data_IF_201835297153
#
_entry.id   IF_201835297153
#
_cell.length_a   1.000
_cell.length_b   1.000
_cell.length_c   1.000
_cell.angle_alpha   90.00
_cell.angle_beta   90.00
_cell.angle_gamma   90.00
#
_symmetry.space_group_name_H-M   'P 1'
#
loop_
_entity.id
_entity.type
_entity.pdbx_description
1 polymer ?
#
# COMPACT_ATOMS: atom_id res chain seq x y z
N UNK A 1 -10.27 10.75 10.81
CA UNK A 1 -10.71 11.52 10.28
C UNK A 1 -11.59 11.30 9.25
N UNK A 2 -12.65 12.03 8.99
CA UNK A 2 -14.03 11.43 7.97
C UNK A 2 -13.43 11.97 6.16
N UNK A 3 -12.70 12.91 6.23
CA UNK A 3 -12.26 12.62 4.83
C UNK A 3 -11.42 13.65 4.13
N UNK A 4 -11.15 14.23 3.09
CA UNK A 4 -10.51 15.80 2.32
C UNK A 4 -11.72 16.61 1.94
N UNK A 5 -11.99 17.57 2.30
CA UNK A 5 -13.16 18.40 1.88
C UNK A 5 -12.32 19.49 0.81
N UNK A 6 -11.28 19.54 0.73
CA UNK A 6 -9.96 20.16 -0.65
C UNK A 6 -8.82 19.62 -0.72
N UNK A 7 -8.47 20.02 -2.00
CA UNK A 7 -6.91 20.17 -2.13
C UNK A 7 -6.16 20.21 -1.15
N UNK A 8 -6.15 21.85 -0.77
CA UNK A 8 -5.45 22.61 0.51
C UNK A 8 -5.54 21.15 2.11
N UNK A 9 -6.77 20.55 2.30
CA UNK A 9 -7.25 19.74 3.22
C UNK A 9 -6.11 18.63 3.28
N UNK A 10 -6.29 18.13 2.11
CA UNK A 10 -5.77 16.50 1.68
C UNK A 10 -3.71 17.09 1.67
N UNK A 11 -3.34 18.13 1.40
CA UNK A 11 -2.06 18.24 1.54
C UNK A 11 -1.48 18.98 2.92
N UNK A 12 -2.41 20.01 3.42
CA UNK A 12 -2.46 20.20 5.12
C UNK A 12 -2.33 18.64 5.93
N UNK A 13 -3.23 17.83 5.61
CA UNK A 13 -3.35 16.06 6.24
C UNK A 13 -1.82 15.86 6.27
N UNK A 14 -0.84 16.04 5.02
CA UNK A 14 0.13 15.66 4.38
C UNK A 14 1.68 16.02 4.92
N UNK A 15 1.14 17.44 6.07
CA UNK A 15 2.29 18.31 6.63
C UNK A 15 2.33 17.81 8.09
N UNK A 16 3.51 17.71 8.75
CA UNK A 16 3.50 17.05 9.92
C UNK A 16 2.77 15.60 10.43
N UNK A 17 3.34 15.03 10.05
CA UNK A 17 2.88 13.43 9.85
C UNK A 17 3.18 13.22 11.49
N UNK A 18 2.45 12.50 12.50
CA UNK A 18 2.91 11.54 13.38
C UNK A 18 3.70 10.84 13.33
N UNK A 19 5.54 11.03 14.52
CA UNK A 19 6.55 10.19 14.64
C UNK A 19 5.61 8.74 15.64
N UNK A 20 6.48 7.43 15.44
CA UNK A 20 6.37 6.64 16.27
C UNK A 20 6.49 6.78 17.42
N UNK A 21 6.61 6.00 18.45
CA UNK A 21 6.77 6.13 20.34
C UNK A 21 7.90 5.93 20.44
N UNK A 22 8.93 6.90 20.60
CA UNK A 22 10.25 6.65 21.04
C UNK A 22 10.15 5.53 21.98
N UNK A 23 9.46 6.14 23.29
CA UNK A 23 9.15 5.37 24.15
C UNK A 23 9.11 4.02 24.13
N UNK A 24 7.78 3.38 23.49
CA UNK A 24 7.62 2.27 22.74
C UNK A 24 8.17 1.55 22.29
N UNK A 25 9.07 2.19 21.22
CA UNK A 25 10.18 1.73 21.18
C UNK A 25 11.23 1.27 22.09
N UNK A 26 11.74 1.65 23.00
CA UNK A 26 13.01 1.80 23.55
C UNK A 26 12.28 0.74 24.82
N UNK A 27 10.75 0.56 25.36
CA UNK A 27 10.65 -0.13 26.58
C UNK A 27 10.29 -1.79 25.40
N UNK A 28 10.02 -1.73 24.45
CA UNK A 28 10.42 -2.73 23.37
C UNK A 28 11.19 -3.68 23.03
N UNK A 29 12.36 -2.97 22.88
CA UNK A 29 13.93 -3.08 22.68
C UNK A 29 14.49 -3.74 23.82
N UNK A 30 13.63 -2.80 25.44
CA UNK A 30 14.68 -3.27 26.41
C UNK A 30 14.02 -4.88 26.28
N UNK A 31 12.59 -4.98 26.06
CA UNK A 31 12.21 -6.73 26.17
C UNK A 31 12.94 -7.30 25.64
N UNK A 32 12.84 -7.03 24.22
CA UNK A 32 13.65 -8.33 23.34
C UNK A 32 14.93 -8.80 23.27
N UNK A 33 15.95 -7.76 24.61
CA UNK A 33 17.31 -8.07 24.83
C UNK A 33 17.29 -9.01 26.00
N UNK A 34 15.88 -9.38 26.81
CA UNK A 34 15.78 -9.81 27.93
C UNK A 34 15.23 -11.19 27.85
N UNK A 35 14.60 -11.60 25.98
CA UNK A 35 14.10 -12.82 25.71
C UNK A 35 14.92 -13.98 25.62
N UNK A 36 14.54 -15.42 26.49
CA UNK A 36 15.63 -16.19 26.02
C UNK A 36 16.05 -16.57 24.69
N UNK A 37 16.90 -15.48 24.34
CA UNK A 37 17.68 -15.96 22.69
C UNK A 37 18.66 -15.01 22.88
N UNK A 38 20.00 -15.42 22.49
CA UNK A 38 21.11 -14.64 21.87
C UNK A 38 20.38 -13.04 21.02
N UNK A 39 20.92 -12.05 21.74
CA UNK A 39 20.48 -10.66 21.03
C UNK A 39 20.68 -10.51 19.48
N UNK A 40 19.58 -10.10 18.86
CA UNK A 40 19.52 -10.49 17.38
C UNK A 40 19.46 -11.42 16.87
N UNK A 41 19.07 -12.81 17.28
CA UNK A 41 19.39 -14.03 16.69
C UNK A 41 17.71 -13.88 15.82
N UNK A 42 16.25 -13.37 16.47
CA UNK A 42 15.81 -13.45 15.03
C UNK A 42 15.15 -12.67 14.47
N UNK A 43 16.48 -11.81 14.59
CA UNK A 43 16.65 -10.65 12.71
C UNK A 43 15.40 -10.07 12.92
N UNK A 44 14.87 -9.77 11.74
CA UNK A 44 13.86 -8.55 11.33
C UNK A 44 12.65 -9.08 12.30
N UNK A 45 12.51 -9.89 12.54
CA UNK A 45 11.35 -10.12 13.43
C UNK A 45 11.30 -9.43 14.87
N UNK A 46 12.64 -9.17 15.49
CA UNK A 46 13.12 -8.46 16.20
C UNK A 46 12.10 -6.57 16.08
N UNK A 47 13.14 -6.45 14.51
CA UNK A 47 12.42 -4.89 14.27
C UNK A 47 10.97 -4.65 14.05
N UNK A 48 10.22 -5.70 13.49
CA UNK A 48 8.92 -5.82 13.51
C UNK A 48 8.26 -5.51 14.54
N UNK A 49 8.56 -6.42 15.68
CA UNK A 49 7.96 -5.83 17.07
C UNK A 49 8.49 -4.42 17.19
N UNK A 50 9.56 -4.16 17.02
CA UNK A 50 9.73 -2.40 17.69
C UNK A 50 9.22 -1.65 16.49
N UNK A 51 8.77 -1.80 15.53
CA UNK A 51 8.05 -1.11 14.59
C UNK A 51 6.42 -0.86 15.24
N UNK A 52 5.97 -2.35 15.63
CA UNK A 52 4.73 -2.19 15.63
C UNK A 52 4.44 -1.65 17.18
N UNK A 53 5.00 -1.75 17.60
CA UNK A 53 5.62 -0.82 19.30
C UNK A 53 5.24 0.21 19.34
N UNK A 54 6.17 0.98 18.81
CA UNK A 54 5.97 2.45 18.07
C UNK A 54 5.05 3.15 17.84
N UNK A 55 4.73 2.58 16.87
CA UNK A 55 2.95 2.81 16.10
C UNK A 55 1.67 2.56 17.01
N UNK A 56 1.81 2.10 18.04
CA UNK A 56 0.64 1.44 18.96
C UNK A 56 0.67 2.20 19.88
N UNK A 57 2.20 2.76 20.30
CA UNK A 57 2.22 3.77 21.90
C UNK A 57 2.40 2.26 22.28
N UNK A 58 3.41 1.22 22.96
CA UNK A 58 3.02 0.05 23.56
C UNK A 58 3.89 -0.72 23.51
N UNK A 59 4.96 -1.24 24.47
CA UNK A 59 5.82 -2.64 24.72
C UNK A 59 5.91 -3.39 24.38
N UNK A 60 4.86 -4.05 24.32
CA UNK A 60 3.46 -4.59 23.94
C UNK A 60 2.86 -5.18 22.91
N UNK A 61 2.95 -4.74 21.48
CA UNK A 61 1.75 -4.70 20.84
C UNK A 61 1.51 -6.05 20.33
N UNK A 62 -0.22 -5.78 19.77
CA UNK A 62 -0.66 -6.72 18.92
C UNK A 62 -1.68 -6.52 17.82
N UNK A 63 -2.10 -7.64 17.34
CA UNK A 63 -2.87 -7.78 15.94
C UNK A 63 -3.92 -8.43 16.75
N UNK A 64 -5.36 -7.70 17.24
CA UNK A 64 -6.25 -7.87 17.55
C UNK A 64 -7.76 -7.87 16.68
N UNK A 65 -7.48 -6.53 16.00
CA UNK A 65 -8.13 -5.97 14.78
C UNK A 65 -7.32 -5.58 13.73
N UNK A 66 -7.20 -6.72 12.86
CA UNK A 66 -6.68 -6.98 11.48
C UNK A 66 -7.75 -6.16 10.19
N UNK A 67 -7.22 -4.98 9.19
CA UNK A 67 -8.30 -5.24 8.05
C UNK A 67 -7.65 -5.53 6.85
N UNK A 68 -7.88 -6.21 5.89
CA UNK A 68 -7.58 -6.15 4.27
C UNK A 68 -8.85 -4.96 3.88
N UNK A 69 -8.06 -4.10 3.11
CA UNK A 69 -9.28 -3.11 2.62
C UNK A 69 -8.84 -3.10 1.03
N UNK A 70 -9.66 -3.53 0.16
CA UNK A 70 -9.04 -3.62 -1.41
C UNK A 70 -10.31 -2.26 -1.62
N UNK A 71 -9.68 -1.72 -3.06
CA UNK A 71 -10.32 -0.74 -3.48
C UNK A 71 -10.36 -0.77 -4.75
N UNK A 72 -11.90 -1.17 -5.70
CA UNK A 72 -11.81 -1.01 -7.21
C UNK A 72 -12.21 -0.06 -7.46
N UNK A 73 -11.92 0.09 -8.90
CA UNK A 73 -11.84 1.11 -9.72
C UNK A 73 -11.59 0.74 -11.49
N UNK A 74 -12.33 1.68 -12.73
CA UNK A 74 -11.74 1.67 -14.05
C UNK A 74 -11.01 2.73 -14.16
N UNK A 75 -10.37 2.19 -15.72
CA UNK A 75 -9.33 3.45 -16.11
C UNK A 75 -10.02 3.36 -17.63
N UNK A 76 -10.56 4.92 -17.75
CA UNK A 76 -10.29 5.41 -19.26
C UNK A 76 -9.57 4.80 -20.54
N UNK A 77 -8.57 4.99 -20.08
CA UNK A 77 -7.38 4.60 -20.76
C UNK A 77 -6.88 3.40 -21.07
N UNK A 78 -8.10 2.43 -20.75
CA UNK A 78 -7.82 0.48 -21.23
C UNK A 78 -7.89 0.64 -22.78
N UNK A 79 -8.70 1.51 -23.33
CA UNK A 79 -9.35 1.59 -24.18
C UNK A 79 -8.19 1.40 -25.59
N UNK A 80 -6.87 1.62 -24.95
CA UNK A 80 -5.63 1.55 -25.64
C UNK A 80 -4.89 0.11 -25.67
N UNK A 81 -5.85 -0.59 -25.07
CA UNK A 81 -5.30 -2.42 -25.48
C UNK A 81 -3.97 -2.14 -24.30
N UNK A 82 -3.65 -1.54 -23.15
CA UNK A 82 -3.01 -1.92 -21.76
C UNK A 82 -3.19 -2.71 -21.27
N UNK A 83 -4.04 -3.80 -21.19
CA UNK A 83 -4.55 -4.94 -20.38
C UNK A 83 -4.69 -6.36 -21.24
N UNK A 84 -4.75 -7.43 -20.92
CA UNK A 84 -5.14 -8.53 -21.67
C UNK A 84 -6.52 -8.81 -21.26
N UNK A 85 -7.17 -8.23 -20.08
CA UNK A 85 -8.62 -8.09 -19.67
C UNK A 85 -9.33 -6.87 -20.13
N UNK A 86 -10.77 -7.57 -20.74
CA UNK A 86 -11.47 -5.94 -20.69
C UNK A 86 -11.82 -5.52 -19.13
N UNK A 87 -12.62 -4.25 -19.13
CA UNK A 87 -12.81 -3.66 -18.07
C UNK A 87 -13.69 -3.92 -17.03
N UNK A 88 -14.77 -5.10 -17.50
CA UNK A 88 -15.48 -5.45 -17.07
C UNK A 88 -15.25 -6.68 -15.89
N UNK A 89 -13.94 -7.18 -16.21
CA UNK A 89 -13.37 -8.00 -15.21
C UNK A 89 -13.49 -7.65 -13.57
N UNK A 90 -13.22 -6.53 -13.58
CA UNK A 90 -13.37 -5.80 -12.67
C UNK A 90 -14.52 -5.74 -11.73
N UNK A 91 -15.65 -5.71 -12.22
CA UNK A 91 -16.86 -5.96 -11.74
C UNK A 91 -17.28 -7.40 -11.59
N UNK A 92 -16.67 -8.49 -12.19
CA UNK A 92 -16.98 -9.76 -12.28
C UNK A 92 -15.99 -10.24 -10.97
N UNK A 93 -14.75 -9.77 -10.41
CA UNK A 93 -13.86 -9.88 -9.33
C UNK A 93 -14.60 -9.58 -8.42
N UNK A 94 -15.25 -8.09 -8.29
CA UNK A 94 -15.64 -7.44 -6.94
C UNK A 94 -17.19 -8.58 -6.67
N UNK A 95 -17.87 -8.82 -7.70
CA UNK A 95 -19.28 -9.77 -7.21
C UNK A 95 -18.36 -11.66 -6.90
N UNK A 96 -16.71 -11.66 -7.10
CA UNK A 96 -15.99 -12.92 -6.60
C UNK A 96 -15.67 -12.65 -5.64
N UNK A 97 -15.43 -11.51 -5.12
CA UNK A 97 -14.74 -10.96 -3.15
C UNK A 97 -16.01 -11.15 -2.69
N UNK A 98 -16.99 -10.83 -3.21
CA UNK A 98 -18.31 -10.64 -2.10
C UNK A 98 -18.94 -12.28 -2.01
N UNK A 99 -18.77 -13.19 -2.85
CA UNK A 99 -19.11 -14.62 -3.06
C UNK A 99 -17.86 -15.53 -2.01
N UNK A 100 -17.13 -14.33 -1.64
CA UNK A 100 -15.60 -15.58 -0.81
C UNK A 100 -14.67 -15.99 -2.11
N UNK A 101 -14.62 -15.79 -3.27
CA UNK A 101 -14.41 -17.33 -4.24
C UNK A 101 -12.56 -16.72 -4.45
N UNK A 102 -12.29 -15.48 -3.98
CA UNK A 102 -10.98 -14.66 -4.40
C UNK A 102 -9.91 -15.48 -3.61
N UNK A 103 -8.69 -15.26 -3.86
CA UNK A 103 -7.72 -15.41 -3.22
C UNK A 103 -7.24 -14.17 -1.84
N UNK A 104 -7.44 -13.62 -2.26
CA UNK A 104 -7.67 -12.58 -0.87
C UNK A 104 -8.41 -12.67 -0.08
N UNK A 105 -10.10 -13.52 -0.04
CA UNK A 105 -10.74 -13.87 0.81
C UNK A 105 -10.09 -14.77 1.54
N UNK A 106 -9.34 -16.19 1.07
CA UNK A 106 -8.87 -17.01 1.82
C UNK A 106 -7.89 -16.18 2.32
N UNK A 107 -7.06 -15.61 2.10
CA UNK A 107 -5.62 -15.36 2.53
C UNK A 107 -5.95 -14.13 4.00
N UNK A 108 -6.64 -13.58 3.72
CA UNK A 108 -6.98 -12.84 4.90
C UNK A 108 -7.69 -13.42 5.84
N UNK A 109 -8.76 -14.48 5.27
CA UNK A 109 -8.99 -15.38 6.73
C UNK A 109 -7.77 -16.32 7.83
N UNK A 110 -7.22 -16.73 6.25
CA UNK A 110 -5.59 -17.23 7.05
C UNK A 110 -4.88 -16.34 8.09
N UNK A 111 -4.91 -14.60 7.50
CA UNK A 111 -3.98 -14.11 8.56
C UNK A 111 -4.86 -13.66 9.68
N UNK A 112 -6.17 -13.87 9.86
CA UNK A 112 -7.19 -13.21 10.46
C UNK A 112 -6.99 -12.09 10.02
N UNK A 113 -7.75 -11.57 9.29
CA UNK A 113 -7.86 -10.26 9.11
C UNK A 113 -9.57 -10.07 8.50
N UNK A 114 -10.21 -9.09 9.09
CA UNK A 114 -11.13 -8.55 8.43
C UNK A 114 -11.38 -7.79 7.12
N UNK A 115 -11.87 -8.86 6.18
CA UNK A 115 -12.10 -8.28 4.33
C UNK A 115 -13.13 -7.06 4.06
N UNK A 116 -12.66 -6.26 3.71
CA UNK A 116 -13.68 -5.00 3.43
C UNK A 116 -13.19 -4.53 1.98
N UNK A 117 -14.22 -4.28 1.22
CA UNK A 117 -14.15 -4.10 -0.46
C UNK A 117 -15.12 -2.83 -0.76
N UNK A 118 -14.17 -2.13 -1.11
CA UNK A 118 -14.63 -0.61 -1.46
C UNK A 118 -14.88 -0.30 -3.09
N UNK A 119 -15.92 -0.20 -3.88
CA UNK A 119 -16.08 -0.18 -5.24
C UNK A 119 -16.47 1.21 -5.46
N UNK A 120 -15.57 1.57 -6.23
CA UNK A 120 -15.41 3.03 -7.11
C UNK A 120 -15.97 3.10 -8.05
N UNK A 121 -17.44 3.60 -8.53
CA UNK A 121 -17.75 4.14 -9.46
C UNK A 121 -17.72 2.84 -10.70
N UNK A 122 -17.53 1.98 -10.08
CA UNK A 122 -17.45 0.60 -11.84
C UNK A 122 -17.77 0.73 -12.72
N UNK A 123 -19.26 1.20 -12.90
CA UNK A 123 -19.34 1.55 -14.40
C UNK A 123 -19.29 2.69 -14.86
N UNK A 124 -18.58 3.64 -14.35
CA UNK A 124 -18.40 4.94 -14.64
C UNK A 124 -16.29 4.96 -14.76
N UNK A 125 -15.48 3.98 -15.57
CA UNK A 125 -14.03 4.49 -15.42
C UNK A 125 -14.28 6.08 -15.51
N UNK A 126 -12.50 5.70 -15.02
CA UNK A 126 -11.83 7.52 -15.03
C UNK A 126 -11.87 8.06 -16.19
N UNK A 127 -11.36 8.98 -16.64
CA UNK A 127 -11.05 9.71 -18.03
C UNK A 127 -10.22 9.24 -18.65
N UNK A 128 -9.71 9.37 -19.66
CA UNK A 128 -8.31 8.66 -20.36
C UNK A 128 -7.51 9.86 -20.32
N UNK A 129 -6.11 9.39 -19.24
CA UNK A 129 -5.07 10.54 -18.53
C UNK A 129 -4.39 11.22 -19.77
N UNK A 130 -4.70 10.27 -21.42
CA UNK A 130 -3.72 11.00 -22.14
C UNK A 130 -4.14 11.99 -22.69
N UNK A 131 -5.32 12.35 -22.41
CA UNK A 131 -6.30 13.38 -23.05
C UNK A 131 -6.69 14.99 -22.35
N UNK A 132 -6.56 14.25 -20.94
CA UNK A 132 -7.35 15.13 -20.44
C UNK A 132 -6.62 14.34 -18.52
N UNK A 133 -7.35 15.10 -17.39
CA UNK A 133 -6.98 14.62 -16.05
C UNK A 133 -8.17 13.09 -15.93
N UNK A 134 -7.52 12.21 -15.53
CA UNK A 134 -8.15 10.95 -14.89
C UNK A 134 -9.02 11.34 -14.43
N UNK A 135 -9.41 12.48 -13.17
CA UNK A 135 -10.11 12.49 -12.29
C UNK A 135 -10.37 14.61 -12.41
N UNK A 136 -11.99 14.74 -12.26
CA UNK A 136 -12.00 15.92 -11.99
C UNK A 136 -11.70 16.00 -10.20
N UNK A 137 -11.17 17.36 -9.53
CA UNK A 137 -11.49 17.58 -8.60
C UNK A 137 -12.02 16.67 -7.62
N UNK A 138 -13.53 17.10 -7.60
CA UNK A 138 -14.21 16.48 -6.95
C UNK A 138 -14.44 14.84 -6.74
N UNK A 139 -13.97 14.47 -7.93
CA UNK A 139 -13.85 13.11 -7.71
C UNK A 139 -12.92 12.29 -7.50
N UNK A 140 -11.85 12.93 -7.29
CA UNK A 140 -10.51 12.62 -6.74
C UNK A 140 -10.56 12.98 -5.29
N UNK A 141 -11.24 13.58 -4.45
CA UNK A 141 -11.01 14.64 -3.16
C UNK A 141 -12.67 13.32 -2.14
N UNK A 142 -13.55 13.18 -3.29
CA UNK A 142 -14.19 11.41 -2.84
C UNK A 142 -13.27 10.00 -2.47
N UNK A 143 -12.91 10.14 -3.82
CA UNK A 143 -12.00 8.47 -3.94
C UNK A 143 -10.95 8.90 -2.77
N UNK A 144 -10.49 9.59 -2.86
CA UNK A 144 -9.23 9.85 -0.96
C UNK A 144 -10.25 9.80 0.01
N UNK A 145 -11.38 10.34 0.25
CA UNK A 145 -12.24 10.64 1.19
C UNK A 145 -13.05 8.92 1.76
N UNK A 146 -13.06 8.40 0.46
CA UNK A 146 -13.65 6.87 0.82
C UNK A 146 -12.45 5.77 1.31
N UNK A 147 -11.19 6.38 0.55
CA UNK A 147 -9.74 5.31 1.54
C UNK A 147 -10.28 6.03 2.96
N UNK A 148 -10.07 6.98 3.01
CA UNK A 148 -9.62 7.52 4.65
C UNK A 148 -10.97 6.94 5.48
N UNK A 149 -12.00 6.51 5.22
CA UNK A 149 -13.03 6.40 5.91
C UNK A 149 -13.29 4.82 6.64
N UNK A 150 -12.19 3.80 5.60
CA UNK A 150 -12.26 2.70 5.88
C UNK A 150 -11.19 2.07 7.35
N UNK A 151 -10.29 3.45 7.69
CA UNK A 151 -9.80 3.48 8.64
C UNK A 151 -10.36 4.12 10.00
N UNK A 152 -11.04 2.99 10.79
CA UNK A 152 -11.98 3.39 11.87
C UNK A 152 -10.67 3.43 13.47
N UNK A 153 -11.31 4.04 14.30
CA UNK A 153 -10.76 3.65 15.61
C UNK A 153 -10.73 2.30 16.23
N UNK A 154 -9.86 1.78 16.59
CA UNK A 154 -9.00 0.59 17.26
C UNK A 154 -8.69 -0.19 16.27
N UNK A 155 -8.39 -0.01 15.02
CA UNK A 155 -7.46 -0.80 14.04
C UNK A 155 -6.23 -0.89 14.14
N UNK A 156 -5.77 -2.10 14.81
CA UNK A 156 -4.46 -2.50 15.10
C UNK A 156 -3.42 -2.26 13.80
N UNK A 157 -4.26 -3.07 12.85
CA UNK A 157 -2.96 -2.87 11.24
C UNK A 157 -4.02 -2.76 10.10
N UNK A 158 -3.71 -2.26 9.23
CA UNK A 158 -4.25 -2.58 8.32
C UNK A 158 -3.35 -3.23 6.81
N UNK A 159 -4.55 -3.70 5.89
CA UNK A 159 -3.61 -4.44 4.32
C UNK A 159 -4.51 -3.18 3.42
N UNK A 160 -3.86 -2.71 2.55
CA UNK A 160 -4.47 -2.56 1.38
C UNK A 160 -4.14 -2.83 0.18
N UNK A 161 -4.85 -3.24 -0.62
CA UNK A 161 -4.97 -3.98 -2.01
C UNK A 161 -5.99 -3.25 -3.30
N UNK A 162 -5.92 -3.77 -4.30
CA UNK A 162 -6.64 -3.18 -5.51
C UNK A 162 -7.37 -3.92 -6.33
N UNK A 163 -7.96 -3.28 -7.14
CA UNK A 163 -8.37 -4.08 -8.13
C UNK A 163 -8.82 -3.45 -9.28
N UNK A 164 -8.40 -3.37 -10.43
CA UNK A 164 -8.63 -2.73 -11.41
C UNK A 164 -7.67 -2.84 -12.91
N UNK A 165 -8.58 -3.15 -13.89
CA UNK A 165 -7.84 -3.15 -15.30
C UNK A 165 -7.61 -1.78 -15.89
N UNK A 166 -5.78 -2.12 -15.90
CA UNK A 166 -5.11 -1.32 -16.36
C UNK A 166 -4.29 0.07 -15.83
N UNK A 167 -4.41 -0.50 -14.14
CA UNK A 167 -4.14 0.45 -12.81
C UNK A 167 -2.48 0.03 -12.53
N UNK A 168 -1.39 -0.95 -13.39
CA UNK A 168 -0.40 -0.84 -13.28
C UNK A 168 -0.23 -0.18 -14.27
N UNK A 169 -0.71 0.65 -15.30
CA UNK A 169 -0.17 1.59 -16.42
C UNK A 169 -0.11 2.65 -15.64
N UNK A 170 -1.10 3.24 -14.87
CA UNK A 170 -1.72 4.36 -13.81
C UNK A 170 -0.52 4.18 -12.89
N UNK A 171 0.05 3.38 -12.52
CA UNK A 171 1.00 2.99 -11.30
C UNK A 171 2.37 3.23 -11.98
N UNK A 172 2.47 2.82 -12.74
CA UNK A 172 3.57 3.16 -13.64
C UNK A 172 3.77 4.90 -13.75
N UNK A 173 2.60 5.73 -14.75
CA UNK A 173 2.60 7.31 -14.65
C UNK A 173 2.89 7.38 -13.14
N UNK A 174 2.54 7.70 -12.52
CA UNK A 174 2.29 8.65 -10.99
C UNK A 174 4.14 7.95 -10.93
N UNK A 175 4.65 6.43 -10.73
CA UNK A 175 5.96 6.59 -10.51
C UNK A 175 7.04 7.73 -11.39
N UNK A 176 6.56 7.25 -12.41
CA UNK A 176 7.54 8.22 -13.09
C UNK A 176 7.19 9.81 -12.97
N UNK A 177 6.46 10.50 -12.93
CA UNK A 177 5.95 11.61 -12.59
C UNK A 177 6.33 12.43 -11.30
N UNK A 178 6.48 11.32 -10.31
CA UNK A 178 7.09 11.72 -9.14
C UNK A 178 8.06 11.33 -8.86
N UNK A 179 8.83 10.23 -9.40
CA UNK A 179 10.67 10.42 -9.28
C UNK A 179 11.31 10.13 -10.81
N UNK A 180 10.68 10.83 -11.46
CA UNK A 180 11.29 10.80 -13.13
C UNK A 180 11.64 9.20 -13.32
N UNK A 181 12.70 9.50 -14.11
CA UNK A 181 13.41 8.59 -15.12
C UNK A 181 12.38 8.17 -16.68
N UNK A 182 12.99 6.79 -17.39
CA UNK A 182 12.07 6.65 -18.68
C UNK A 182 10.79 6.20 -18.38
N UNK A 183 9.55 6.12 -18.96
CA UNK A 183 8.35 5.65 -18.38
C UNK A 183 8.22 3.87 -18.53
N UNK A 184 9.37 3.41 -19.87
CA UNK A 184 10.18 1.91 -19.53
C UNK A 184 10.72 1.15 -18.20
N UNK A 185 10.82 2.04 -17.41
CA UNK A 185 11.58 2.12 -16.05
C UNK A 185 10.82 1.32 -14.95
N UNK A 186 9.42 1.58 -15.56
CA UNK A 186 8.15 1.56 -14.66
C UNK A 186 7.25 0.59 -14.67
N UNK A 187 7.12 0.61 -16.52
CA UNK A 187 5.90 -0.24 -17.01
C UNK A 187 6.28 -2.01 -17.07
N UNK A 188 5.67 -2.79 -16.40
CA UNK A 188 5.81 -4.21 -16.51
C UNK A 188 4.05 -4.64 -17.49
N UNK A 189 4.92 -5.85 -17.24
CA UNK A 189 3.48 -7.00 -17.92
C UNK A 189 2.26 -6.86 -17.73
N UNK A 190 1.83 -6.73 -16.02
CA UNK A 190 0.58 -6.20 -15.32
C UNK A 190 -0.03 -7.78 -15.53
N UNK A 191 -0.74 -8.01 -16.13
CA UNK A 191 -1.94 -8.78 -16.32
C UNK A 191 -1.37 -9.82 -17.48
N UNK A 192 -0.01 -9.67 -17.50
CA UNK A 192 0.68 -11.14 -18.28
C UNK A 192 0.78 -10.51 -20.12
N UNK A 193 0.78 -9.07 -20.01
CA UNK A 193 0.97 -8.48 -21.68
C UNK A 193 2.04 -9.22 -22.16
N UNK A 194 2.32 -9.22 -23.79
CA UNK A 194 3.33 -9.46 -24.53
C UNK A 194 4.12 -8.64 -24.47
N UNK A 195 5.59 -8.72 -25.22
CA UNK A 195 6.06 -7.21 -25.45
C UNK A 195 5.41 -6.18 -26.53
N UNK A 196 4.73 -5.79 -27.03
CA UNK A 196 3.74 -5.16 -28.02
C UNK A 196 3.27 -4.60 -26.83
N UNK A 197 2.18 -5.13 -26.13
CA UNK A 197 1.59 -4.60 -24.91
C UNK A 197 2.17 -4.05 -24.35
N UNK A 198 3.45 -4.19 -23.77
CA UNK A 198 4.43 -3.69 -22.84
C UNK A 198 5.05 -2.34 -23.71
N UNK A 199 5.27 -2.13 -24.93
CA UNK A 199 5.21 -0.73 -25.89
C UNK A 199 4.02 0.05 -25.93
N UNK A 200 2.79 -0.65 -25.60
CA UNK A 200 1.81 0.22 -25.73
C UNK A 200 1.79 1.15 -24.83
N UNK A 201 1.69 0.30 -23.97
CA UNK A 201 1.53 0.85 -21.87
C UNK A 201 2.75 1.85 -22.00
N UNK A 202 4.12 1.64 -22.21
CA UNK A 202 5.32 2.53 -22.32
C UNK A 202 4.60 3.75 -23.10
N UNK A 203 3.56 3.86 -24.23
CA UNK A 203 4.06 4.81 -25.05
C UNK A 203 2.35 5.61 -24.72
N UNK A 204 1.66 4.98 -24.20
CA UNK A 204 0.58 5.21 -23.25
C UNK A 204 1.07 6.50 -22.16
N UNK A 205 1.86 6.01 -21.17
CA UNK A 205 2.63 6.82 -20.03
C UNK A 205 3.29 7.99 -20.57
N UNK A 206 3.83 7.56 -21.41
CA UNK A 206 4.85 8.80 -22.23
C UNK A 206 3.76 9.83 -22.87
N UNK A 207 2.85 9.44 -23.28
CA UNK A 207 1.63 10.72 -24.19
C UNK A 207 0.99 11.00 -22.76
N UNK A 208 0.82 10.20 -21.77
CA UNK A 208 0.09 11.29 -20.55
C UNK A 208 1.36 12.10 -19.92
N UNK A 209 2.22 11.20 -19.34
CA UNK A 209 3.32 12.15 -19.26
C UNK A 209 3.69 13.79 -20.09
N UNK A 210 3.55 13.65 -21.22
CA UNK A 210 3.79 14.86 -22.27
C UNK A 210 2.58 16.07 -22.01
N UNK A 211 1.34 15.51 -22.28
CA UNK A 211 0.00 16.17 -21.86
C UNK A 211 0.18 17.00 -20.90
N UNK A 212 0.51 15.98 -19.61
CA UNK A 212 0.45 17.02 -18.20
C UNK A 212 1.63 17.69 -18.03
N UNK A 213 2.79 18.01 -18.58
CA UNK A 213 4.17 18.74 -18.45
C UNK A 213 4.24 19.78 -17.99
N UNK A 214 3.25 20.68 -18.07
CA UNK A 214 2.73 21.90 -17.57
C UNK A 214 2.03 22.04 -16.41
N UNK A 215 1.84 20.72 -15.91
CA UNK A 215 0.44 20.73 -14.65
C UNK A 215 1.18 20.80 -13.42
N UNK A 216 0.40 21.35 -12.21
CA UNK A 216 1.37 21.04 -11.12
C UNK A 216 1.81 19.65 -10.36
N UNK A 217 2.96 19.41 -9.71
CA UNK A 217 3.64 18.20 -9.49
C UNK A 217 2.93 18.06 -8.06
N UNK A 218 2.02 18.54 -7.28
CA UNK A 218 1.57 18.51 -6.24
C UNK A 218 1.06 16.85 -5.84
N UNK A 219 1.37 15.89 -4.72
CA UNK A 219 0.49 15.14 -4.45
C UNK A 219 -0.74 14.72 -5.10
N UNK A 220 -2.09 15.46 -4.61
CA UNK A 220 -3.33 15.91 -5.16
C UNK A 220 -3.08 15.62 -6.69
N UNK A 221 -2.26 16.87 -7.14
CA UNK A 221 -2.55 16.81 -8.39
C UNK A 221 -1.96 16.07 -9.27
N UNK A 222 -1.05 15.16 -9.42
CA UNK A 222 -0.42 13.95 -9.65
C UNK A 222 -1.09 12.72 -9.37
N UNK A 223 -1.95 12.57 -8.63
CA UNK A 223 -3.37 11.89 -8.06
C UNK A 223 -4.55 11.78 -8.78
N UNK A 224 -4.73 12.74 -8.97
CA UNK A 224 -5.93 13.34 -9.79
C UNK A 224 -6.04 12.83 -11.33
N UNK A 225 -4.69 13.42 -11.58
CA UNK A 225 -4.21 13.57 -13.00
C UNK A 225 -4.13 12.15 -13.79
N UNK A 226 -3.04 10.94 -13.01
CA UNK A 226 -2.36 10.05 -13.79
C UNK A 226 -3.06 8.82 -12.69
N UNK A 227 -3.86 8.93 -12.05
CA UNK A 227 -4.27 7.68 -10.95
C UNK A 227 -5.35 6.98 -11.38
N UNK A 228 -6.05 6.48 -10.77
CA UNK A 228 -7.49 6.12 -10.69
C UNK A 228 -7.76 6.20 -9.46
N UNK A 229 -9.26 6.19 -9.53
CA UNK A 229 -10.09 6.20 -8.34
C UNK A 229 -9.74 4.87 -7.15
N UNK A 230 -9.47 4.14 -7.40
CA UNK A 230 -8.68 2.82 -6.38
C UNK A 230 -7.04 3.33 -5.80
N UNK A 231 -6.66 3.90 -6.77
CA UNK A 231 -5.33 4.18 -6.71
C UNK A 231 -5.33 5.47 -5.72
N UNK A 232 -5.90 6.71 -5.82
CA UNK A 232 -6.35 7.48 -4.93
C UNK A 232 -7.38 7.28 -3.35
N UNK A 233 -7.80 6.20 -3.38
CA UNK A 233 -8.48 5.59 -2.35
C UNK A 233 -7.75 4.99 -1.50
N UNK A 234 -6.17 4.45 -1.98
CA UNK A 234 -5.00 4.20 -1.12
C UNK A 234 -4.49 5.07 -0.42
N UNK A 235 -4.18 5.90 -1.05
CA UNK A 235 -3.37 6.93 -1.00
C UNK A 235 -4.33 7.68 0.88
N UNK A 236 -6.07 8.03 0.39
CA UNK A 236 -6.42 8.50 1.16
C UNK A 236 -6.63 7.65 2.64
N UNK A 237 -5.99 6.45 2.47
CA UNK A 237 -6.09 5.06 3.33
C UNK A 237 -4.85 5.31 3.93
N UNK A 238 -4.00 5.38 3.31
CA UNK A 238 -2.53 5.47 3.94
C UNK A 238 -1.92 6.67 4.56
N UNK A 239 -2.86 8.14 3.91
CA UNK A 239 -2.75 9.29 4.81
C UNK A 239 -3.62 9.49 6.16
N UNK A 240 -4.59 8.91 6.33
CA UNK A 240 -5.34 8.85 7.06
C UNK A 240 -5.02 7.65 8.13
N UNK A 241 -4.44 6.39 7.81
CA UNK A 241 -3.83 5.66 8.32
C UNK A 241 -2.65 6.71 9.48
N UNK A 242 -1.78 7.22 8.99
CA UNK A 242 -0.92 7.89 9.99
C UNK A 242 -1.10 8.65 10.50
N UNK A 243 -2.42 9.34 9.87
CA UNK A 243 -3.15 9.94 11.51
C UNK A 243 -3.08 9.97 12.37
N UNK A 244 -3.80 8.48 12.37
CA UNK A 244 -4.35 7.77 13.10
C UNK A 244 -3.18 6.66 14.00
N UNK A 245 -1.89 6.87 13.42
CA UNK A 245 -0.71 6.06 14.08
C UNK A 245 -0.95 4.63 13.75
N UNK A 246 -2.44 4.12 12.54
CA UNK A 246 -2.30 2.70 12.26
C UNK A 246 -1.00 2.13 11.68
N UNK A 247 -0.37 1.27 10.93
CA UNK A 247 0.64 0.61 10.65
C UNK A 247 -0.23 0.01 9.41
N UNK A 248 0.45 0.36 8.14
CA UNK A 248 -0.16 -0.33 7.04
C UNK A 248 0.95 -0.99 6.70
N UNK A 249 0.46 -2.48 5.80
CA UNK A 249 1.07 -3.15 4.91
C UNK A 249 1.01 -3.07 3.75
N UNK A 250 1.82 -2.67 2.77
CA UNK A 250 1.46 -2.45 1.25
C UNK A 250 1.38 -3.94 0.53
N UNK A 251 0.74 -3.94 -0.11
CA UNK A 251 0.67 -5.58 -0.85
C UNK A 251 1.96 -5.47 -2.50
N UNK A 252 2.05 -5.18 -3.15
CA UNK A 252 2.97 -5.10 -4.15
C UNK A 252 3.29 -3.74 -4.99
N UNK A 253 3.54 -3.71 -6.53
CA UNK A 253 3.69 -2.35 -7.39
C UNK A 253 2.62 -1.28 -7.28
N UNK A 254 0.75 -1.91 -7.48
CA UNK A 254 0.32 -0.07 -7.57
C UNK A 254 0.07 0.50 -5.90
N UNK A 255 -0.30 -0.62 -4.72
CA UNK A 255 0.02 -0.45 -3.28
C UNK A 255 0.59 0.65 -3.04
N UNK A 256 2.17 0.23 -3.70
CA UNK A 256 3.31 1.43 -3.39
C UNK A 256 2.80 2.69 -4.32
N UNK A 257 2.77 2.24 -5.88
CA UNK A 257 2.54 3.95 -6.45
C UNK A 257 1.75 4.48 -5.90
N UNK A 258 0.78 4.43 -5.54
CA UNK A 258 0.06 4.61 -4.58
C UNK A 258 0.27 5.81 -3.51
N UNK A 259 1.28 5.46 -3.17
CA UNK A 259 2.23 6.40 -2.72
C UNK A 259 3.34 7.41 -3.06
N UNK A 260 4.15 7.27 -3.75
CA UNK A 260 4.63 7.67 -4.76
C UNK A 260 4.43 9.12 -4.90
N UNK A 261 3.56 9.97 -5.20
CA UNK A 261 2.90 11.29 -4.66
C UNK A 261 3.08 11.88 -3.45
N UNK A 262 2.91 11.14 -2.64
CA UNK A 262 2.71 11.84 -1.22
C UNK A 262 4.58 11.42 -0.89
N UNK A 263 4.96 10.74 -1.12
CA UNK A 263 6.20 10.30 -0.51
C UNK A 263 7.59 10.98 -1.62
N UNK A 264 7.21 11.74 -2.88
CA UNK A 264 8.20 12.70 -3.08
C UNK A 264 7.68 14.15 -2.62
N UNK A 265 6.60 14.64 -2.02
CA UNK A 265 7.14 15.71 -1.31
C UNK A 265 7.17 15.52 0.22
N UNK A 266 6.64 14.17 0.96
CA UNK A 266 6.33 14.07 2.57
C UNK A 266 7.18 12.76 2.54
N UNK A 267 8.68 12.83 2.47
CA UNK A 267 9.61 11.35 2.40
C UNK A 267 9.50 10.36 3.44
N UNK A 268 8.62 10.77 4.89
CA UNK A 268 8.73 10.23 6.21
C UNK A 268 6.68 9.87 6.02
N UNK A 269 6.34 9.63 5.07
CA UNK A 269 4.77 9.02 4.79
C UNK A 269 5.20 7.06 4.95
N UNK A 270 6.18 6.86 4.26
CA UNK A 270 6.20 5.37 4.05
C UNK A 270 7.04 4.51 5.99
N UNK A 271 7.34 5.83 6.44
CA UNK A 271 7.68 5.17 8.43
C UNK A 271 6.80 4.24 9.10
N UNK A 272 5.20 4.62 8.75
CA UNK A 272 4.56 3.91 9.30
C UNK A 272 4.15 2.67 8.44
N UNK A 273 4.29 2.39 7.08
CA UNK A 273 4.03 1.44 6.00
C UNK A 273 5.34 -0.03 6.10
N UNK A 274 4.66 -0.76 6.27
CA UNK A 274 5.71 -2.06 5.55
C UNK A 274 5.43 -2.39 4.47
N UNK A 275 6.17 -2.91 3.57
CA UNK A 275 6.50 -3.65 2.10
C UNK A 275 6.10 -5.15 2.54
N UNK A 276 4.57 -5.43 2.47
CA UNK A 276 4.40 -7.00 2.43
C UNK A 276 5.23 -8.13 1.71
N UNK A 277 5.08 -7.71 -0.31
CA UNK A 277 6.19 -8.52 -0.49
C UNK A 277 6.81 -7.58 -1.99
N UNK A 278 7.95 -8.35 -2.50
CA UNK A 278 8.54 -8.00 -3.46
C UNK A 278 7.41 -8.47 -4.61
N UNK A 279 6.42 -7.83 -5.38
CA UNK A 279 5.98 -7.81 -6.46
C UNK A 279 7.21 -8.29 -7.55
N UNK A 280 6.65 -9.14 -9.01
CA UNK A 280 7.46 -9.52 -9.96
C UNK A 280 6.98 -8.60 -11.28
N UNK A 281 6.38 -7.50 -10.64
CA UNK A 281 6.33 -6.25 -11.35
C UNK A 281 8.27 -5.77 -12.06
N UNK A 282 8.63 -5.45 -12.59
CA UNK A 282 10.07 -4.63 -12.83
C UNK A 282 10.23 -3.56 -12.10
N UNK A 283 8.99 -3.07 -12.03
CA UNK A 283 9.73 -1.64 -11.61
C UNK A 283 9.36 -1.40 -10.23
N UNK A 284 9.15 -2.38 -9.59
CA UNK A 284 8.53 -3.01 -7.86
C UNK A 284 9.63 -2.66 -7.25
N UNK A 285 10.77 -3.17 -7.53
CA UNK A 285 12.37 -2.90 -6.76
C UNK A 285 12.53 -1.58 -7.16
N UNK A 286 12.92 -1.18 -7.91
CA UNK A 286 13.13 0.68 -7.83
C UNK A 286 12.42 1.18 -7.18
N UNK A 287 11.01 1.07 -7.21
CA UNK A 287 10.08 1.87 -5.88
C UNK A 287 9.97 1.42 -4.31
N UNK A 288 10.30 0.26 -4.22
CA UNK A 288 10.95 0.29 -3.22
C UNK A 288 11.86 0.89 -2.26
N UNK A 289 12.94 0.87 -3.23
CA UNK A 289 13.90 2.07 -2.92
C UNK A 289 14.02 3.55 -3.26
N UNK A 290 13.20 4.25 -3.72
CA UNK A 290 12.63 5.54 -3.57
C UNK A 290 11.70 5.37 -2.02
N UNK A 291 11.04 4.38 -1.93
CA UNK A 291 10.46 4.54 -0.92
C UNK A 291 11.06 4.29 0.53
N UNK A 292 12.26 3.93 0.50
CA UNK A 292 13.02 3.16 1.79
C UNK A 292 12.73 1.93 2.20
N UNK A 293 12.20 1.42 1.39
CA UNK A 293 11.27 -0.23 2.08
C UNK A 293 11.82 -1.60 1.34
N UNK A 294 12.28 -2.31 2.53
CA UNK A 294 12.48 -3.55 1.89
C UNK A 294 11.67 -4.55 2.28
N UNK A 295 11.25 -5.35 1.75
CA UNK A 295 10.12 -6.26 1.69
C UNK A 295 9.54 -6.97 2.57
N UNK A 296 8.94 -7.64 3.19
CA UNK A 296 9.18 -8.84 4.15
C UNK A 296 9.21 -10.55 2.78
N UNK A 297 8.75 -10.52 1.76
CA UNK A 297 8.08 -11.49 1.51
C UNK A 297 8.82 -11.72 -0.44
N UNK A 298 9.62 -12.34 -1.03
CA UNK A 298 10.05 -12.47 -2.52
C UNK A 298 9.66 -13.55 -3.16
N UNK A 299 8.04 -13.87 -3.39
CA UNK A 299 7.72 -15.23 -3.43
C UNK A 299 7.15 -14.88 -5.16
N UNK A 300 7.80 -14.26 -6.16
CA UNK A 300 7.10 -13.80 -7.12
C UNK A 300 5.66 -13.58 -7.40
N UNK A 301 4.73 -13.49 -6.53
CA UNK A 301 3.68 -13.04 -6.64
C UNK A 301 3.32 -11.74 -7.73
N UNK A 302 2.28 -11.36 -8.47
CA UNK A 302 2.07 -10.29 -9.04
C UNK A 302 0.37 -10.48 -9.65
N UNK A 303 -0.64 -10.74 -8.60
CA UNK A 303 -2.08 -10.47 -8.35
C UNK A 303 -2.57 -9.55 -8.33
N UNK A 304 -1.61 -8.97 -7.14
CA UNK A 304 -2.44 -8.02 -6.56
C UNK A 304 -3.24 -8.37 -5.37
N UNK A 305 -4.89 -7.55 -5.30
CA UNK A 305 -5.29 -7.76 -4.66
C UNK A 305 -5.47 -7.67 -2.94
N UNK A 306 -4.32 -6.87 -2.47
CA UNK A 306 -3.87 -7.27 -1.05
C UNK A 306 -3.20 -8.77 -1.02
N UNK A 307 -3.26 -9.54 -1.82
CA UNK A 307 -3.07 -10.85 -1.84
C UNK A 307 -1.38 -11.31 -0.57
N UNK A 308 -0.53 -10.57 -1.51
CA UNK A 308 0.53 -10.35 -0.73
C UNK A 308 1.02 -10.05 0.88
N UNK A 309 0.21 -8.58 0.76
CA UNK A 309 0.04 -7.94 1.99
C UNK A 309 -0.57 -8.83 3.00
N UNK A 310 -1.17 -9.37 3.24
CA UNK A 310 -2.14 -10.50 3.45
C UNK A 310 -0.98 -11.82 4.05
N UNK A 311 -0.52 -12.56 3.26
CA UNK A 311 0.53 -13.10 3.40
C UNK A 311 1.68 -12.60 4.53
N UNK A 312 2.20 -11.63 4.44
CA UNK A 312 2.75 -10.67 5.57
C UNK A 312 2.36 -10.56 6.34
N UNK A 313 1.37 -10.67 6.86
CA UNK A 313 0.75 -10.63 8.28
C UNK A 313 0.97 -11.69 9.07
N UNK A 314 0.89 -12.82 8.17
CA UNK A 314 1.87 -13.92 9.45
C UNK A 314 3.00 -13.81 9.83
N UNK A 315 3.80 -13.34 8.73
CA UNK A 315 5.53 -13.14 9.59
C UNK A 315 4.99 -11.73 10.77
N UNK A 316 4.28 -10.76 10.70
CA UNK A 316 4.12 -9.50 11.31
C UNK A 316 3.59 -10.73 12.80
N UNK A 317 2.29 -11.08 12.67
CA UNK A 317 1.88 -12.06 13.81
C UNK A 317 2.73 -13.14 14.33
N UNK A 318 4.00 -13.80 13.68
CA UNK A 318 5.03 -14.41 14.28
C UNK A 318 5.89 -13.45 15.10
N UNK A 319 6.38 -12.55 14.56
CA UNK A 319 7.07 -11.38 15.33
C UNK A 319 6.52 -10.98 16.86
N UNK A 320 5.26 -10.88 16.58
CA UNK A 320 4.81 -10.00 17.70
C UNK A 320 4.46 -11.44 18.79
N UNK A 321 3.94 -12.70 18.41
CA UNK A 321 4.17 -13.84 19.31
C UNK A 321 5.00 -13.94 19.70
N UNK A 322 6.56 -14.14 18.92
CA UNK A 322 7.38 -14.73 19.77
C UNK A 322 8.02 -13.58 20.28
N UNK A 323 7.56 -12.19 20.68
CA UNK A 323 8.11 -10.88 21.27
C UNK A 323 7.09 -10.57 22.50
N UNK A 324 5.95 -11.49 22.67
CA UNK A 324 5.12 -11.09 23.54
C UNK A 324 4.84 -12.33 24.56
N UNK A 325 5.26 -14.17 23.47
CA UNK A 325 5.24 -15.32 24.31
C UNK A 325 6.34 -15.71 24.90
N UNK A 326 7.44 -15.50 24.42
CA UNK A 326 8.66 -15.42 25.06
C UNK A 326 8.97 -15.42 26.29
N UNK A 327 9.31 -16.60 27.30
CA UNK A 327 10.36 -16.15 28.22
C UNK A 327 11.69 -14.98 28.37
N UNK A 328 11.66 -14.61 29.51
CA UNK A 328 13.46 -14.04 29.53
C UNK A 328 13.78 -15.27 30.56
N UNK A 329 15.04 -14.28 30.95
CA UNK A 329 16.26 -15.29 30.71
C UNK A 329 15.87 -15.42 32.38
N UNK A 330 15.54 -14.08 33.11
CA UNK A 330 15.03 -14.68 34.60
C UNK A 330 13.77 -15.16 34.89
N UNK A 331 12.82 -15.16 33.65
CA UNK A 331 11.65 -15.85 33.93
C UNK A 331 12.27 -17.27 33.61
N UNK A 332 13.05 -17.62 32.97
CA UNK A 332 13.02 -19.35 32.28
C UNK A 332 14.70 -20.33 33.40
N UNK A 333 14.77 -19.07 34.43
CA UNK A 333 16.21 -19.24 34.84
C UNK A 333 17.16 -19.67 34.25
N UNK A 334 17.39 -18.84 33.08
CA UNK A 334 18.91 -19.67 32.33
C UNK A 334 19.95 -18.31 32.57
N UNK A 335 21.18 -18.47 32.94
CA UNK A 335 21.60 -17.99 32.90
C UNK A 335 22.08 -16.73 31.66
N UNK A 336 22.01 -15.63 31.98
CA UNK A 336 22.37 -14.69 31.26
C UNK A 336 23.84 -14.81 30.57
N UNK A 337 24.03 -15.10 29.22
CA UNK A 337 25.23 -14.71 28.76
C UNK A 337 26.95 -13.64 29.38
N UNK A 338 27.44 -14.16 29.37
CA UNK A 338 28.85 -13.34 30.21
C UNK A 338 29.04 -12.27 29.39
#
# INVERSE_FOLDING_TARGET
MSGFATPAAFDAALANLPEPDATAIAQARARQAALTKPPGSLGRLEDLALFMAGWQGTARPRIAHGRAAIFAGNHGFVAHGVSAFPASVTQAMVANFAKGGAAINALAAAAGLELSVVALELDRPTADFTQSPAMTEGECLAALSAGATVVKPGLDLLVVGEMGIGNTTAAAALCARSFGGAAADWVGPGTGVDPTGIARKVAVVECALAFHAGAPRTPFETLRRLGGREIAAIAGTILAARRQRVPVVLDGFITCAALAPLAAHAPAIPDHCIAGHCSAEPGHVRLLGQLGLEPLLSLGMRLGEGSGGAVAVSVLRSALAAHNGMATFAEAGVAEAL
#
